data_IF_290081435234
#
_entry.id   IF_290081435234
#
_cell.length_a   1.000
_cell.length_b   1.000
_cell.length_c   1.000
_cell.angle_alpha   90.00
_cell.angle_beta   90.00
_cell.angle_gamma   90.00
#
_symmetry.space_group_name_H-M   'P 1'
#
loop_
_entity.id
_entity.type
_entity.pdbx_description
1 polymer ?
#
# COMPACT_ATOMS: atom_id res chain seq x y z
N UNK A 1 19.84 -8.23 10.26
CA UNK A 1 19.44 -6.90 10.44
C UNK A 1 18.64 -6.11 9.57
N UNK A 2 17.84 -7.62 8.53
CA UNK A 2 16.66 -7.21 7.81
C UNK A 2 15.34 -6.87 8.07
N UNK A 3 14.75 -7.34 9.54
CA UNK A 3 13.63 -7.29 10.28
C UNK A 3 13.32 -6.10 10.66
N UNK A 4 14.13 -5.00 11.12
CA UNK A 4 13.48 -3.67 11.51
C UNK A 4 13.33 -2.86 10.46
N UNK A 5 14.32 -3.00 9.57
CA UNK A 5 14.30 -2.14 8.21
C UNK A 5 12.62 -2.26 7.58
N UNK A 6 12.16 -3.36 7.30
CA UNK A 6 11.12 -3.94 7.01
C UNK A 6 9.67 -3.31 7.78
N UNK A 7 10.00 -3.62 9.04
CA UNK A 7 8.83 -3.10 10.19
C UNK A 7 8.76 -1.90 9.87
N UNK A 8 9.82 -0.78 9.97
CA UNK A 8 9.51 0.67 10.15
C UNK A 8 8.95 0.76 9.02
N UNK A 9 9.46 0.65 7.64
CA UNK A 9 8.82 0.62 6.46
C UNK A 9 7.41 0.46 6.37
N UNK A 10 7.01 -0.80 6.71
CA UNK A 10 5.59 -1.60 6.79
C UNK A 10 4.80 -0.10 7.83
N UNK A 11 5.61 0.09 9.23
CA UNK A 11 4.75 1.32 9.60
C UNK A 11 4.45 2.62 9.07
N UNK A 12 6.06 3.33 8.72
CA UNK A 12 5.33 4.30 7.55
C UNK A 12 4.51 4.09 6.23
N UNK A 13 4.69 3.10 5.75
CA UNK A 13 3.35 3.27 4.84
C UNK A 13 1.79 2.96 5.37
N UNK A 14 1.46 1.96 6.02
CA UNK A 14 0.40 2.00 6.69
C UNK A 14 0.23 2.88 7.35
N UNK A 15 0.78 3.77 7.94
CA UNK A 15 0.57 5.43 8.87
C UNK A 15 -0.03 6.21 7.55
N UNK A 16 1.09 6.40 6.68
CA UNK A 16 0.83 7.22 5.16
C UNK A 16 -0.47 6.92 4.51
N UNK A 17 -0.69 5.61 4.62
CA UNK A 17 -2.07 5.20 3.74
C UNK A 17 -3.10 5.70 4.70
N UNK A 18 -3.55 5.50 5.78
CA UNK A 18 -4.18 5.42 6.91
C UNK A 18 -4.56 7.34 7.27
N UNK A 19 -3.61 8.05 6.78
CA UNK A 19 -3.67 9.80 6.83
C UNK A 19 -4.37 10.17 4.93
N UNK A 20 -4.75 8.97 4.42
CA UNK A 20 -5.26 9.05 3.41
C UNK A 20 -4.46 9.34 1.68
N UNK A 21 -3.06 9.32 2.30
CA UNK A 21 -2.03 9.53 0.59
C UNK A 21 -2.58 8.29 -0.51
N UNK A 22 -2.64 8.48 -1.31
CA UNK A 22 -2.60 7.19 -2.69
C UNK A 22 -1.37 6.34 -2.11
N UNK A 23 -1.08 5.31 -2.49
CA UNK A 23 -0.01 4.02 -2.54
C UNK A 23 0.84 5.01 -3.41
N UNK A 24 0.58 5.60 -5.07
CA UNK A 24 1.70 6.18 -5.61
C UNK A 24 2.40 7.27 -4.98
N UNK A 25 1.65 8.33 -4.25
CA UNK A 25 2.68 9.22 -3.43
C UNK A 25 2.84 8.53 -2.66
N UNK A 26 2.70 7.45 -1.95
CA UNK A 26 3.77 7.07 -0.79
C UNK A 26 5.09 6.05 -1.41
N UNK A 27 4.79 5.41 -2.88
CA UNK A 27 5.68 4.92 -3.26
C UNK A 27 6.55 5.85 -4.02
N UNK A 28 6.15 7.23 -4.80
CA UNK A 28 7.36 7.89 -4.60
C UNK A 28 8.21 8.94 -3.73
N UNK A 29 7.64 8.75 -2.56
CA UNK A 29 7.90 9.70 -1.14
C UNK A 29 9.29 8.52 -0.59
N UNK A 30 9.20 7.41 -0.38
CA UNK A 30 10.16 6.09 -0.30
C UNK A 30 11.25 6.05 -1.22
N UNK A 31 10.96 6.21 -2.91
CA UNK A 31 11.63 5.48 -3.49
C UNK A 31 11.58 4.14 -4.23
N UNK A 32 9.97 3.80 -3.82
CA UNK A 32 9.70 2.27 -4.13
C UNK A 32 8.67 2.27 -4.97
N UNK A 33 8.47 1.22 -5.68
CA UNK A 33 7.64 0.88 -6.65
C UNK A 33 6.06 0.74 -6.37
N UNK A 34 5.30 0.59 -6.87
CA UNK A 34 3.86 0.87 -6.43
C UNK A 34 3.30 -0.84 -5.79
N UNK A 35 4.12 -1.76 -6.63
CA UNK A 35 3.61 -3.23 -6.18
C UNK A 35 4.17 -3.76 -5.26
N UNK A 36 5.74 -2.75 -4.72
CA UNK A 36 5.92 -3.07 -3.52
C UNK A 36 5.06 -2.70 -2.52
N UNK A 37 4.53 -1.23 -2.36
CA UNK A 37 3.94 -0.38 -1.45
C UNK A 37 3.09 -1.19 -1.28
N UNK A 38 2.21 -1.93 -2.24
CA UNK A 38 0.81 -2.58 -2.35
C UNK A 38 0.98 -3.74 -1.92
N UNK A 39 1.92 -4.89 -1.97
CA UNK A 39 2.26 -5.55 -1.36
C UNK A 39 2.63 -5.42 -0.16
N UNK A 40 3.11 -4.65 0.37
CA UNK A 40 3.17 -4.42 1.95
C UNK A 40 2.38 -3.76 2.64
N UNK A 41 1.35 -2.81 2.35
CA UNK A 41 -0.40 -2.47 2.85
C UNK A 41 -0.98 -4.31 2.89
N UNK A 42 -0.63 -5.18 1.95
CA UNK A 42 -1.95 -6.15 1.80
C UNK A 42 -1.35 -7.27 2.39
N UNK A 43 0.18 -7.36 3.37
CA UNK A 43 0.71 -8.31 4.11
C UNK A 43 0.41 -7.84 5.37
N UNK A 44 0.65 -6.45 5.76
CA UNK A 44 0.18 -5.30 6.95
C UNK A 44 -1.53 -5.53 7.24
N UNK A 45 -1.91 -6.41 6.08
CA UNK A 45 -3.49 -6.55 6.55
C UNK A 45 -4.42 -4.72 6.39
N UNK A 46 -4.03 -3.96 5.72
CA UNK A 46 -4.47 -3.19 5.47
C UNK A 46 -5.52 -2.84 4.77
N UNK A 47 -7.18 -2.13 5.30
CA UNK A 47 -8.00 -2.07 4.50
C UNK A 47 -7.64 -1.15 3.10
N UNK A 48 -7.86 -1.76 1.72
CA UNK A 48 -7.60 -1.10 1.01
C UNK A 48 -9.02 -0.12 0.77
N UNK A 49 -8.75 0.95 0.77
CA UNK A 49 -9.96 2.17 0.49
C UNK A 49 -10.19 1.77 -1.18
N UNK A 50 -11.81 0.74 -1.16
CA UNK A 50 -12.69 0.82 -2.58
C UNK A 50 -12.89 1.41 -3.19
N UNK A 51 -11.92 2.13 -4.28
CA UNK A 51 -12.71 2.97 -4.75
C UNK A 51 -13.89 2.64 -5.55
N UNK A 52 -14.92 3.64 -4.43
CA UNK A 52 -16.55 3.08 -4.80
C UNK A 52 -16.93 2.99 -6.38
N UNK A 53 -17.46 1.93 -6.17
CA UNK A 53 -17.99 1.51 -7.53
C UNK A 53 -17.70 0.32 -8.37
N UNK A 54 -18.33 -0.72 -8.24
CA UNK A 54 -18.70 -1.65 -9.18
C UNK A 54 -17.43 -1.59 -10.37
N UNK A 55 -16.87 -2.74 -10.68
CA UNK A 55 -16.52 -3.72 -12.04
C UNK A 55 -17.20 -4.41 -11.85
N UNK A 56 -18.64 -4.52 -12.22
CA UNK A 56 -19.35 -5.54 -12.87
C UNK A 56 -18.44 -5.66 -14.23
N UNK A 57 -18.09 -6.85 -15.01
CA UNK A 57 -17.49 -6.88 -16.60
C UNK A 57 -16.50 -7.54 -16.74
N UNK A 58 -16.37 -8.58 -16.63
CA UNK A 58 -16.63 -9.58 -18.10
C UNK A 58 -14.95 -10.56 -18.40
N UNK A 59 -14.84 -11.65 -17.92
CA UNK A 59 -14.29 -12.41 -18.94
C UNK A 59 -12.89 -12.91 -18.78
N UNK A 60 -12.65 -13.98 -19.18
CA UNK A 60 -12.75 -15.32 -19.38
C UNK A 60 -11.90 -16.70 -18.24
#
# INVERSE_FOLDING_TARGET
>A
MRGDERRELTERVTAAYGQGRSIRDIASAIGRSYGFVHRLLAEAGVDFRTRGGARKGGRK
#
